data_IF_933435665153
#
_entry.id   IF_933435665153
#
_cell.length_a   1.000
_cell.length_b   1.000
_cell.length_c   1.000
_cell.angle_alpha   90.00
_cell.angle_beta   90.00
_cell.angle_gamma   90.00
#
_symmetry.space_group_name_H-M   'P 1'
#
loop_
_entity.id
_entity.type
_entity.pdbx_description
1 polymer ?
#
# COMPACT_ATOMS: atom_id res chain seq x y z
N UNK A 1 -14.21 -6.70 -13.26
CA UNK A 1 -14.39 -6.00 -12.37
C UNK A 1 -14.94 -3.97 -13.12
N UNK A 2 -15.97 -3.87 -12.82
CA UNK A 2 -16.34 -2.40 -13.03
C UNK A 2 -15.17 -1.45 -12.43
N UNK A 3 -15.20 -0.41 -13.23
CA UNK A 3 -14.21 0.41 -11.98
C UNK A 3 -14.88 1.39 -11.24
N UNK A 4 -16.66 0.93 -10.58
CA UNK A 4 -17.44 1.51 -10.21
C UNK A 4 -16.93 0.64 -8.70
N UNK A 5 -17.04 -0.38 -8.70
CA UNK A 5 -16.64 -1.64 -7.78
C UNK A 5 -15.38 -1.19 -6.95
N UNK A 6 -14.32 -1.53 -8.18
CA UNK A 6 -12.95 -1.25 -7.74
C UNK A 6 -12.85 0.19 -6.68
N UNK A 7 -13.22 1.04 -6.82
CA UNK A 7 -13.16 2.70 -6.01
C UNK A 7 -14.19 1.86 -4.70
N UNK A 8 -15.02 1.14 -5.13
CA UNK A 8 -15.85 1.16 -3.72
C UNK A 8 -15.31 0.24 -2.82
N UNK A 9 -14.57 -1.16 -3.21
CA UNK A 9 -13.47 -1.68 -2.66
C UNK A 9 -12.76 -0.96 -2.22
N UNK A 10 -11.93 -0.17 -2.57
CA UNK A 10 -10.65 0.72 -2.42
C UNK A 10 -10.94 1.80 -1.17
N UNK A 11 -12.39 2.12 -1.35
CA UNK A 11 -13.03 3.15 -0.41
C UNK A 11 -13.36 2.30 1.20
N UNK A 12 -13.82 1.05 0.92
CA UNK A 12 -14.25 0.33 2.01
C UNK A 12 -12.75 -0.31 2.73
N UNK A 13 -11.42 -0.42 1.94
CA UNK A 13 -10.30 -0.58 2.31
C UNK A 13 -9.43 0.36 3.01
N UNK A 14 -9.72 0.94 2.34
CA UNK A 14 -9.41 2.53 3.14
C UNK A 14 -10.00 2.62 4.22
N UNK A 15 -11.40 2.53 3.93
CA UNK A 15 -12.24 2.83 6.27
C UNK A 15 -12.14 1.80 6.93
N UNK A 16 -11.78 0.21 6.36
CA UNK A 16 -11.18 -0.77 7.33
C UNK A 16 -9.79 -0.55 8.16
N UNK A 17 -9.15 -0.12 6.86
CA UNK A 17 -7.33 0.31 7.51
C UNK A 17 -7.43 1.25 8.17
N UNK A 18 -8.41 2.18 8.27
CA UNK A 18 -8.26 3.69 9.05
C UNK A 18 -8.68 3.22 10.83
N UNK A 19 -9.80 2.10 10.26
CA UNK A 19 -10.65 1.91 11.34
C UNK A 19 -9.70 0.17 12.59
N UNK A 20 -9.10 0.00 11.72
CA UNK A 20 -7.92 -0.81 11.94
C UNK A 20 -6.89 -0.44 12.40
N UNK A 21 -6.14 0.84 11.72
CA UNK A 21 -5.16 1.49 12.66
C UNK A 21 -5.38 2.28 14.20
N UNK A 22 -6.23 2.70 13.94
CA UNK A 22 -6.88 3.68 15.09
C UNK A 22 -6.96 2.12 15.93
N UNK A 23 -7.72 1.30 15.89
CA UNK A 23 -7.89 0.01 17.18
C UNK A 23 -6.57 -0.48 17.57
N UNK A 24 -5.68 -0.73 16.82
CA UNK A 24 -4.13 -1.26 16.96
C UNK A 24 -3.32 0.03 17.29
N UNK A 25 -3.86 1.10 17.78
CA UNK A 25 -3.24 2.47 18.42
C UNK A 25 -3.40 2.38 19.27
N UNK A 26 -4.73 1.59 19.65
CA UNK A 26 -5.41 1.69 21.01
C UNK A 26 -5.32 0.71 21.88
N UNK A 27 -5.21 -0.35 21.23
CA UNK A 27 -4.38 -2.02 21.82
C UNK A 27 -3.11 -1.47 22.54
N UNK A 28 -2.13 -1.24 21.40
CA UNK A 28 -0.77 -1.28 21.71
C UNK A 28 0.02 -0.22 21.86
N UNK A 29 0.37 0.38 23.59
CA UNK A 29 0.90 1.69 23.57
C UNK A 29 1.87 2.02 22.85
N UNK A 30 3.07 0.92 22.68
CA UNK A 30 3.92 1.04 22.07
C UNK A 30 3.89 1.82 20.68
N UNK A 31 2.86 1.75 19.79
CA UNK A 31 2.73 1.84 18.48
C UNK A 31 1.99 3.25 18.68
N UNK A 32 1.14 3.62 19.80
CA UNK A 32 1.09 5.31 20.03
C UNK A 32 2.35 6.16 20.23
N UNK A 33 3.13 5.60 21.26
CA UNK A 33 4.37 6.18 21.57
C UNK A 33 5.29 6.38 20.15
N UNK A 34 5.58 5.55 19.60
CA UNK A 34 6.47 5.81 18.25
C UNK A 34 5.80 6.67 17.14
N UNK A 35 4.11 6.21 16.61
CA UNK A 35 3.82 6.77 15.53
C UNK A 35 2.57 8.14 15.67
N UNK A 36 2.22 7.88 16.99
CA UNK A 36 0.62 8.39 17.67
C UNK A 36 -0.64 7.85 16.67
N UNK A 37 -1.69 8.32 17.57
CA UNK A 37 -2.82 7.81 16.56
C UNK A 37 -3.02 7.74 14.84
N UNK A 38 -2.75 9.18 14.87
CA UNK A 38 -2.90 9.57 13.28
C UNK A 38 -1.98 9.04 12.42
N UNK A 39 -0.69 8.76 12.94
CA UNK A 39 0.16 8.10 12.24
C UNK A 39 0.20 6.70 11.82
N UNK A 40 -0.54 5.82 13.04
CA UNK A 40 -1.27 4.23 13.07
C UNK A 40 -2.58 4.39 12.22
N UNK A 41 -3.51 5.18 11.96
CA UNK A 41 -4.20 5.66 11.35
C UNK A 41 -4.19 5.44 9.43
N UNK A 42 -3.09 6.39 9.54
CA UNK A 42 -2.49 6.57 7.68
C UNK A 42 -2.18 5.32 7.53
N UNK A 43 -0.70 4.78 8.33
CA UNK A 43 -0.24 3.48 8.24
C UNK A 43 -1.82 2.45 7.91
N UNK A 44 -2.63 2.48 8.39
CA UNK A 44 -3.74 1.42 8.19
C UNK A 44 -4.51 1.73 7.12
N UNK A 45 -4.54 2.99 7.00
CA UNK A 45 -5.15 3.25 5.59
C UNK A 45 -4.79 2.76 4.36
N UNK A 46 -3.17 3.02 4.21
CA UNK A 46 -2.64 2.46 3.00
C UNK A 46 -2.32 1.02 3.44
N UNK A 47 -2.24 0.29 4.44
CA UNK A 47 -2.05 -0.87 4.00
C UNK A 47 -3.55 -1.99 3.60
N UNK A 48 -4.35 -0.88 3.87
CA UNK A 48 -6.24 -1.52 3.75
C UNK A 48 -6.22 -1.14 2.41
N UNK A 49 -5.98 0.17 1.28
CA UNK A 49 -6.06 0.25 0.44
C UNK A 49 -4.80 -0.28 -0.83
N UNK A 50 -3.98 -0.82 -0.41
CA UNK A 50 -3.00 -2.13 -0.95
C UNK A 50 -3.60 -3.34 -0.97
N UNK A 51 -4.56 -3.81 0.20
CA UNK A 51 -5.21 -5.00 0.64
C UNK A 51 -6.43 -4.47 -0.73
N UNK A 52 -7.12 -3.77 -0.71
CA UNK A 52 -8.37 -3.74 -1.80
C UNK A 52 -7.89 -3.81 -2.80
N UNK A 53 -6.26 -3.41 -3.68
CA UNK A 53 -5.93 -2.88 -4.88
C UNK A 53 -4.89 -3.96 -5.26
N UNK A 54 -4.96 -4.95 -4.95
CA UNK A 54 -4.09 -6.73 -5.01
C UNK A 54 -3.89 -7.00 -6.95
N UNK A 55 -5.81 -7.16 -7.38
CA UNK A 55 -6.11 -7.14 -8.43
C UNK A 55 -4.64 -6.35 -9.66
N UNK A 56 -5.13 -5.06 -9.15
CA UNK A 56 -4.21 -3.87 -9.66
C UNK A 56 -2.83 -4.29 -9.97
N UNK A 57 -2.25 -4.69 -8.48
CA UNK A 57 -0.90 -4.76 -8.15
C UNK A 57 -0.24 -6.31 -9.40
N UNK A 58 -1.30 -7.27 -9.39
CA UNK A 58 -1.31 -8.88 -10.03
C UNK A 58 -1.31 -8.12 -11.94
N UNK A 59 -2.21 -7.21 -11.88
CA UNK A 59 -2.12 -7.28 -13.58
C UNK A 59 -1.48 -5.98 -14.22
N UNK A 60 -0.36 -5.35 -12.77
CA UNK A 60 0.78 -4.15 -13.27
C UNK A 60 1.72 -5.26 -13.26
N UNK A 61 2.62 -6.20 -12.55
CA UNK A 61 3.01 -7.24 -12.91
C UNK A 61 3.25 -8.04 -13.58
N UNK A 62 2.03 -8.59 -13.98
CA UNK A 62 1.78 -9.62 -15.18
C UNK A 62 2.04 -8.61 -16.76
N UNK A 63 2.02 -7.69 -16.42
CA UNK A 63 2.59 -6.51 -17.92
C UNK A 63 4.22 -6.75 -17.73
N UNK A 64 4.44 -6.59 -16.67
CA UNK A 64 6.28 -6.52 -16.73
C UNK A 64 6.97 -7.83 -16.60
N UNK A 65 6.13 -8.73 -16.25
CA UNK A 65 6.53 -10.34 -15.98
C UNK A 65 6.26 -11.01 -17.46
N UNK A 66 5.60 -10.58 -18.14
CA UNK A 66 4.75 -11.29 -19.45
C UNK A 66 4.39 -12.72 -18.80
N UNK A 67 4.31 -13.04 -17.28
CA UNK A 67 3.99 -14.70 -17.11
C UNK A 67 2.28 -14.93 -16.45
N UNK A 68 1.88 -15.71 -16.20
CA UNK A 68 0.79 -16.47 -15.42
C UNK A 68 0.66 -16.66 -14.22
N UNK A 69 1.71 -16.39 -13.69
CA UNK A 69 2.10 -16.89 -11.94
C UNK A 69 1.36 -15.67 -11.37
N UNK A 70 0.26 -15.96 -10.84
CA UNK A 70 -0.22 -14.71 -9.79
C UNK A 70 0.55 -14.84 -8.59
N UNK A 71 1.28 -14.85 -8.22
CA UNK A 71 2.28 -14.85 -7.26
C UNK A 71 3.34 -13.74 -7.63
N UNK A 72 4.36 -14.40 -8.62
CA UNK A 72 5.36 -13.59 -9.31
C UNK A 72 4.63 -12.36 -9.80
N UNK A 73 3.36 -12.30 -10.27
CA UNK A 73 2.45 -10.78 -10.52
C UNK A 73 2.69 -9.82 -9.64
N UNK A 74 1.73 -10.37 -8.39
CA UNK A 74 1.74 -9.89 -7.26
C UNK A 74 2.66 -9.46 -6.46
N UNK A 75 4.03 -10.11 -6.49
CA UNK A 75 5.01 -9.31 -6.04
C UNK A 75 6.01 -8.41 -6.96
N UNK A 76 5.70 -8.45 -7.88
CA UNK A 76 6.47 -7.37 -8.92
C UNK A 76 6.32 -6.52 -8.88
N UNK A 77 4.40 -6.67 -9.17
CA UNK A 77 3.56 -5.33 -8.87
C UNK A 77 3.54 -4.43 -7.72
N UNK A 78 3.64 -5.19 -6.26
CA UNK A 78 4.04 -4.70 -4.86
C UNK A 78 5.54 -4.00 -4.99
N UNK A 79 6.71 -5.07 -5.54
CA UNK A 79 7.62 -4.13 -5.80
C UNK A 79 7.84 -2.79 -6.46
N UNK A 80 7.08 -2.56 -7.60
CA UNK A 80 7.44 -1.45 -8.48
C UNK A 80 7.23 0.22 -7.83
N UNK A 81 6.30 0.41 -6.88
CA UNK A 81 6.12 1.38 -6.29
C UNK A 81 7.44 1.39 -5.10
N UNK A 82 7.54 0.75 -4.38
CA UNK A 82 8.76 0.72 -3.61
C UNK A 82 10.14 1.00 -4.44
N UNK A 83 10.12 0.38 -5.59
CA UNK A 83 11.68 0.78 -6.63
C UNK A 83 11.13 2.50 -6.98
N UNK A 84 10.01 3.19 -7.09
CA UNK A 84 10.07 3.62 -7.73
C UNK A 84 10.74 5.13 -6.29
N UNK A 85 9.88 4.71 -5.00
CA UNK A 85 10.07 5.59 -4.19
C UNK A 85 11.66 5.32 -3.64
N UNK A 86 12.47 4.72 -3.84
CA UNK A 86 13.72 4.93 -3.77
C UNK A 86 15.00 4.95 -5.28
N UNK A 87 14.14 5.17 -6.10
CA UNK A 87 14.60 5.93 -7.26
C UNK A 87 15.03 7.40 -6.88
N UNK A 88 13.67 8.01 -6.53
CA UNK A 88 12.94 9.03 -6.50
C UNK A 88 14.23 9.68 -5.16
N UNK A 89 14.20 8.81 -4.02
CA UNK A 89 15.09 8.90 -3.21
C UNK A 89 16.83 9.08 -3.29
N UNK A 90 17.05 8.51 -3.79
CA UNK A 90 18.18 8.89 -4.65
C UNK A 90 18.34 9.58 -5.72
N UNK A 91 17.85 10.29 -6.64
CA UNK A 91 18.12 11.32 -7.61
C UNK A 91 17.84 12.51 -6.66
N UNK A 92 16.69 12.45 -5.15
CA UNK A 92 16.78 13.89 -4.65
C UNK A 92 18.05 13.77 -3.74
N UNK A 93 18.75 12.85 -3.50
CA UNK A 93 19.66 12.95 -2.88
C UNK A 93 21.28 12.97 -3.44
N UNK A 94 21.60 13.17 -4.61
CA UNK A 94 22.25 13.66 -5.77
C UNK A 94 21.77 15.18 -6.66
N UNK A 95 20.48 15.71 -6.42
CA UNK A 95 20.50 16.56 -6.70
C UNK A 95 20.62 17.67 -5.27
N UNK A 96 20.22 17.62 -4.15
CA UNK A 96 20.62 17.83 -3.02
C UNK A 96 22.15 18.13 -2.65
N UNK A 97 23.09 17.89 -3.27
CA UNK A 97 24.59 18.18 -3.28
C UNK A 97 24.77 18.95 -4.61
#
# INVERSE_FOLDING_TARGET
MDRKELRLNQALGIFMGLFGGWMTASLWPELQQTIGTGGAMLWGAALGAIAASLAQFEAVGRLVTRNTNRFLNLTVGLCLPLLLILVLWWALRLLGR
#
